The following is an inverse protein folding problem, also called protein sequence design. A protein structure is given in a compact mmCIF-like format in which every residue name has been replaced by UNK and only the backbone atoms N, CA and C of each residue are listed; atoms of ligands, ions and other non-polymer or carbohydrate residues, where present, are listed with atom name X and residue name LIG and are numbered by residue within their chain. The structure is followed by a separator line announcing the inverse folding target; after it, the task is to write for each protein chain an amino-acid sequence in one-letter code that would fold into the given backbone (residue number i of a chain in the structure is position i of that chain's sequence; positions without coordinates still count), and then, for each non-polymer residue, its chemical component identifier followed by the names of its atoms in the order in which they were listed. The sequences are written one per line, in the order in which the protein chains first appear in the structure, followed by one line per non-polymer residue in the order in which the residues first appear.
data_IF_860008406324
#
_entry.id   IF_860008406324
#
_cell.length_a   1.000
_cell.length_b   1.000
_cell.length_c   1.000
_cell.angle_alpha   90.00
_cell.angle_beta   90.00
_cell.angle_gamma   90.00
#
_symmetry.space_group_name_H-M   'P 1'
#
loop_
_entity.id
_entity.type
_entity.pdbx_description
1 polymer ?
#
# COMPACT_ATOMS: atom_id res chain seq x y z
N UNK A 1 -5.57 -16.30 -3.44
CA UNK A 1 -5.76 -14.79 -4.29
C UNK A 1 -3.78 -14.46 -4.26
N UNK A 2 -4.06 -13.72 -2.29
CA UNK A 2 -2.61 -13.14 -2.44
C UNK A 2 -1.62 -14.53 -2.50
N UNK A 3 -1.07 -15.62 -2.73
CA UNK A 3 -0.36 -16.34 -2.82
C UNK A 3 0.29 -16.38 -4.68
N UNK A 4 -0.51 -16.32 -5.47
CA UNK A 4 -0.75 -16.15 -7.03
C UNK A 4 0.25 -15.25 -7.45
N UNK A 5 -0.71 -13.90 -6.52
CA UNK A 5 -0.15 -12.46 -6.64
C UNK A 5 1.19 -12.21 -6.33
N UNK A 6 1.79 -13.19 -4.98
CA UNK A 6 2.88 -12.98 -4.62
C UNK A 6 3.92 -13.62 -5.53
N UNK A 7 3.10 -15.00 -6.07
CA UNK A 7 4.33 -15.73 -6.92
C UNK A 7 4.53 -15.07 -8.08
N UNK A 8 3.37 -14.18 -9.01
CA UNK A 8 3.71 -13.63 -10.08
C UNK A 8 4.74 -12.12 -9.94
N UNK A 9 4.53 -11.79 -8.81
CA UNK A 9 5.40 -10.88 -8.50
C UNK A 9 6.93 -11.07 -8.00
N UNK A 10 7.64 -12.35 -7.53
CA UNK A 10 8.58 -12.99 -7.53
C UNK A 10 8.74 -13.11 -8.56
N UNK A 11 8.25 -13.22 -9.39
CA UNK A 11 8.55 -14.05 -10.86
C UNK A 11 9.29 -13.03 -11.54
N UNK A 12 9.31 -11.68 -11.32
CA UNK A 12 9.22 -9.97 -11.91
C UNK A 12 8.21 -9.86 -12.87
N UNK A 13 6.77 -9.83 -12.01
CA UNK A 13 5.42 -9.60 -13.12
C UNK A 13 4.99 -8.12 -12.03
N UNK A 14 5.40 -6.79 -12.15
CA UNK A 14 4.02 -6.42 -11.44
C UNK A 14 2.76 -6.04 -11.59
N UNK A 15 2.65 -6.10 -10.40
CA UNK A 15 0.83 -6.29 -9.86
C UNK A 15 0.39 -4.88 -9.21
N UNK A 16 -0.42 -4.39 -9.79
CA UNK A 16 -1.19 -3.43 -9.01
C UNK A 16 -2.47 -4.15 -8.16
N UNK A 17 -2.93 -3.61 -7.16
CA UNK A 17 -3.97 -4.32 -6.33
C UNK A 17 -4.32 -3.10 -5.81
N UNK A 18 -5.76 -2.70 -5.79
CA UNK A 18 -6.43 -1.28 -5.12
C UNK A 18 -7.31 -1.97 -4.07
N UNK A 19 -7.14 -1.74 -3.10
CA UNK A 19 -7.69 -2.20 -1.67
C UNK A 19 -8.45 -0.95 -0.99
N UNK A 20 -9.41 -1.11 -0.23
CA UNK A 20 -9.34 -0.04 1.01
C UNK A 20 -9.59 -0.59 2.35
N UNK A 21 -8.88 -2.17 2.42
CA UNK A 21 -8.58 -2.53 3.51
C UNK A 21 -7.01 -2.63 3.65
N UNK A 22 -7.01 -2.15 5.16
CA UNK A 22 -5.22 -1.82 5.51
C UNK A 22 -5.02 -3.04 5.83
N UNK A 23 -5.30 -4.16 6.39
CA UNK A 23 -4.40 -5.53 6.62
C UNK A 23 -4.54 -5.97 5.41
N UNK A 24 -5.19 -6.05 4.19
CA UNK A 24 -4.67 -6.46 2.85
C UNK A 24 -2.94 -5.88 1.96
N UNK A 25 -3.43 -4.38 1.90
CA UNK A 25 -2.51 -3.32 1.44
C UNK A 25 -0.93 -3.71 2.40
N UNK A 26 -1.16 -3.68 3.38
CA UNK A 26 0.03 -4.26 4.39
C UNK A 26 0.46 -5.25 3.97
N UNK A 27 -0.56 -6.48 4.29
CA UNK A 27 -0.27 -8.04 4.15
C UNK A 27 1.14 -8.18 2.68
N UNK A 28 0.59 -7.95 1.39
CA UNK A 28 0.97 -8.65 0.54
C UNK A 28 2.00 -7.30 -0.25
N UNK A 29 1.84 -6.18 -0.29
CA UNK A 29 2.06 -5.04 -0.90
C UNK A 29 3.85 -4.73 -0.85
N UNK A 30 4.42 -4.54 -1.81
CA UNK A 30 6.05 -3.81 -1.84
C UNK A 30 5.88 -2.66 -1.25
N UNK A 31 4.86 -1.73 -1.53
CA UNK A 31 4.93 -0.38 -1.78
C UNK A 31 3.52 -0.03 -1.53
N UNK A 32 3.40 0.99 -1.14
CA UNK A 32 1.78 1.59 -0.64
C UNK A 32 1.93 3.16 -1.39
N UNK A 33 1.13 2.95 -2.45
CA UNK A 33 0.41 4.55 -2.92
C UNK A 33 -0.54 4.98 -1.84
N UNK A 34 -1.19 6.04 -1.40
CA UNK A 34 -2.23 6.92 -0.57
C UNK A 34 -2.70 7.58 -1.30
N UNK A 35 -4.18 7.55 -1.53
CA UNK A 35 -4.97 8.35 -1.86
C UNK A 35 -5.74 9.33 -1.43
N UNK A 36 -5.80 10.96 -1.38
CA UNK A 36 -6.40 11.64 -0.83
C UNK A 36 -6.82 12.46 -1.50
N UNK A 37 -8.36 12.84 -2.03
CA UNK A 37 -9.16 13.75 -2.56
C UNK A 37 -8.28 13.73 -4.00
N UNK A 38 -8.52 12.48 -4.83
CA UNK A 38 -7.79 12.34 -6.13
C UNK A 38 -6.79 12.45 -6.48
N UNK A 39 -6.05 12.77 -5.15
CA UNK A 39 -4.13 12.59 -5.37
C UNK A 39 -3.68 11.85 -4.61
N UNK A 40 -2.13 11.64 -4.75
CA UNK A 40 -1.22 10.67 -3.98
C UNK A 40 -0.92 11.54 -2.92
N UNK A 41 -1.05 11.17 -1.68
CA UNK A 41 -1.19 12.26 -0.65
C UNK A 41 0.54 11.47 0.06
N UNK A 42 0.63 10.13 -0.57
CA UNK A 42 2.44 9.93 0.06
C UNK A 42 2.25 8.24 -0.52
N UNK A 43 3.83 8.02 -0.61
CA UNK A 43 3.90 6.19 -0.90
C UNK A 43 5.14 5.96 0.54
N UNK A 44 4.38 5.10 1.06
CA UNK A 44 5.29 4.20 1.95
C UNK A 44 6.13 2.97 1.54
N UNK A 45 7.11 2.92 1.46
CA UNK A 45 8.05 1.57 1.78
C UNK A 45 8.05 0.86 2.72
N UNK A 46 8.48 -0.09 2.45
CA UNK A 46 7.83 -1.46 3.54
C UNK A 46 8.54 -1.38 5.00
N UNK A 47 9.54 -0.37 5.34
CA UNK A 47 10.13 0.24 6.77
C UNK A 47 8.79 0.71 7.43
N UNK A 48 8.02 2.07 6.29
CA UNK A 48 7.21 2.72 6.98
C UNK A 48 5.64 1.97 7.03
N UNK A 49 5.51 1.06 6.61
CA UNK A 49 3.78 -0.05 6.71
C UNK A 49 3.44 0.47 8.02
N UNK A 50 2.72 0.99 8.33
CA UNK A 50 2.06 1.07 9.70
C UNK A 50 0.51 1.12 9.46
N UNK A 51 -0.50 1.04 9.94
CA UNK A 51 -2.20 1.37 9.61
C UNK A 51 -1.94 2.85 10.43
N UNK A 52 -1.05 3.27 10.90
CA UNK A 52 -1.58 4.54 11.40
C UNK A 52 -0.96 5.83 10.29
N UNK A 53 -0.14 5.17 9.63
CA UNK A 53 0.72 6.10 8.68
C UNK A 53 -0.11 5.66 7.37
N UNK A 54 -0.71 4.86 7.10
CA UNK A 54 -1.70 4.62 5.84
C UNK A 54 -2.81 5.67 5.98
N UNK A 55 -3.29 5.55 7.71
CA UNK A 55 -4.47 6.35 7.45
C UNK A 55 -4.31 7.92 8.07
N UNK A 56 -3.29 8.31 8.18
CA UNK A 56 -2.54 9.67 8.48
C UNK A 56 -2.44 10.37 6.80
N UNK A 57 -2.03 9.57 6.03
CA UNK A 57 -1.91 9.57 4.22
C UNK A 57 -3.65 9.63 3.95
N UNK A 58 -4.47 8.70 4.62
CA UNK A 58 -5.37 8.79 3.95
C UNK A 58 -6.48 10.14 4.25
N UNK A 59 -6.22 10.58 5.51
CA UNK A 59 -6.54 11.74 5.78
C UNK A 59 -6.06 12.86 5.61
N UNK A 60 -5.12 13.26 4.33
CA UNK A 60 -4.42 14.33 3.87
C UNK A 60 -3.36 14.60 5.37
N UNK A 61 -2.90 13.99 5.66
CA UNK A 61 -1.58 14.28 7.01
C UNK A 61 -0.35 13.53 6.84
N UNK A 62 0.61 14.03 6.97
CA UNK A 62 2.26 13.57 6.81
C UNK A 62 2.39 12.50 8.26
N UNK A 63 3.26 11.48 7.74
CA UNK A 63 3.56 10.56 8.92
C UNK A 63 4.60 11.33 9.31
N UNK A 64 4.97 10.67 10.73
CA UNK A 64 6.17 11.74 11.50
C UNK A 64 7.45 10.63 11.82
#
# INVERSE_FOLDING_TARGET
IYGLMRALADAGVAVLMISSDMEEVIGVSDRIAVMHEGQISGILDKEQFSQENVLLLAVGKQPR
#
